data_IF_094637299178
#
_entry.id   IF_094637299178
#
_cell.length_a   1.000
_cell.length_b   1.000
_cell.length_c   1.000
_cell.angle_alpha   90.00
_cell.angle_beta   90.00
_cell.angle_gamma   90.00
#
_symmetry.space_group_name_H-M   'P 1'
#
loop_
_entity.id
_entity.type
_entity.pdbx_description
1 polymer ?
#
# COMPACT_ATOMS: atom_id res chain seq x y z
N UNK A 1 -5.35 3.39 8.90
CA UNK A 1 -4.69 4.00 7.47
C UNK A 1 -4.12 5.16 7.53
N UNK A 2 -4.21 5.90 8.62
CA UNK A 2 -4.30 7.63 8.32
C UNK A 2 -3.12 8.45 6.75
N UNK A 3 -2.11 7.64 6.75
CA UNK A 3 -0.80 8.74 5.85
C UNK A 3 -1.35 8.01 4.48
N UNK A 4 -1.36 6.58 3.95
CA UNK A 4 -2.40 6.11 2.47
C UNK A 4 -3.51 7.15 2.47
N UNK A 5 -4.65 7.08 3.82
CA UNK A 5 -5.56 7.71 3.21
C UNK A 5 -5.11 9.39 3.35
N UNK A 6 -4.15 10.18 3.66
CA UNK A 6 -4.20 11.23 3.30
C UNK A 6 -3.38 11.64 2.26
N UNK A 7 -2.37 10.62 1.43
CA UNK A 7 -2.27 10.73 -0.15
C UNK A 7 -2.92 10.93 -0.62
N UNK A 8 -4.31 10.22 -0.70
CA UNK A 8 -5.32 9.99 -1.24
C UNK A 8 -6.23 11.04 -1.43
N UNK A 9 -6.07 12.17 -0.65
CA UNK A 9 -7.01 13.89 -0.56
C UNK A 9 -6.04 14.79 -1.40
N UNK A 10 -4.82 14.62 -1.68
CA UNK A 10 -3.62 15.30 -2.35
C UNK A 10 -4.55 15.09 -4.02
N UNK A 11 -4.05 16.30 -4.62
CA UNK A 11 -4.52 16.37 -6.11
C UNK A 11 -3.83 15.65 -6.94
N UNK A 12 -2.60 15.42 -6.49
CA UNK A 12 -1.59 14.45 -6.99
C UNK A 12 -1.24 13.12 -6.54
N UNK A 13 -2.44 12.88 -5.41
CA UNK A 13 -2.02 11.49 -4.68
C UNK A 13 -1.41 10.18 -5.13
N UNK A 14 -0.12 10.57 -5.65
CA UNK A 14 1.03 9.49 -6.12
C UNK A 14 1.55 8.91 -5.07
N UNK A 15 2.10 7.47 -4.78
CA UNK A 15 2.54 7.46 -3.62
C UNK A 15 3.98 6.79 -4.63
N UNK A 16 5.22 8.09 -4.37
CA UNK A 16 6.30 8.51 -5.18
C UNK A 16 7.27 7.71 -4.67
N UNK A 17 8.35 6.81 -5.60
CA UNK A 17 9.13 5.53 -5.41
C UNK A 17 11.03 6.64 -5.12
N UNK A 18 10.57 7.37 -3.65
CA UNK A 18 11.59 8.29 -3.19
C UNK A 18 11.93 7.51 -1.72
N UNK A 19 11.57 6.36 -1.63
CA UNK A 19 12.55 5.98 -0.42
C UNK A 19 12.35 4.04 -0.43
N UNK A 20 12.73 3.64 0.52
CA UNK A 20 13.09 1.94 0.12
C UNK A 20 11.53 0.84 0.23
N UNK A 21 11.08 1.33 1.10
CA UNK A 21 9.68 0.62 1.17
C UNK A 21 8.51 0.88 0.24
N UNK A 22 8.68 1.75 -0.44
CA UNK A 22 8.03 2.56 -1.87
C UNK A 22 8.18 1.51 -2.85
N UNK A 23 9.43 1.01 -2.83
CA UNK A 23 9.94 0.16 -4.03
C UNK A 23 9.23 -0.89 -4.26
N UNK A 24 8.83 -1.36 -2.93
CA UNK A 24 8.24 -2.86 -3.07
C UNK A 24 6.60 -3.25 -3.95
N UNK A 25 6.44 -1.38 -4.27
CA UNK A 25 5.23 -0.94 -5.14
C UNK A 25 5.32 0.05 -6.19
N UNK A 26 6.98 -0.39 -6.74
CA UNK A 26 6.72 -0.41 -8.22
C UNK A 26 6.22 -0.73 -9.55
N UNK A 27 5.53 -0.09 -10.13
CA UNK A 27 4.46 -1.05 -10.51
C UNK A 27 3.51 -1.71 -10.28
N UNK A 28 3.27 -1.67 -9.10
CA UNK A 28 2.23 -2.26 -8.37
C UNK A 28 1.29 -1.85 -7.95
N UNK A 29 0.97 -0.31 -7.86
CA UNK A 29 -0.28 0.56 -7.52
C UNK A 29 -1.36 1.06 -8.45
N UNK A 30 -2.09 0.72 -8.55
CA UNK A 30 -3.10 1.64 -10.21
C UNK A 30 -3.78 2.88 -8.89
N UNK A 31 -4.35 3.85 -9.39
CA UNK A 31 -4.99 5.09 -9.20
C UNK A 31 -6.44 5.17 -9.43
N UNK A 32 -7.65 5.30 -8.54
CA UNK A 32 -8.83 5.61 -9.09
C UNK A 32 -8.84 7.38 -8.76
N UNK A 33 -8.95 8.14 -9.91
CA UNK A 33 -9.00 9.35 -9.68
C UNK A 33 -10.89 9.97 -8.81
N UNK A 34 -11.51 9.53 -9.72
CA UNK A 34 -12.81 9.67 -9.48
C UNK A 34 -13.55 8.85 -7.95
N UNK A 35 -14.40 10.20 -7.31
CA UNK A 35 -14.75 9.69 -6.10
C UNK A 35 -16.57 9.36 -6.56
N UNK A 36 -17.15 8.54 -6.90
CA UNK A 36 -18.52 8.35 -6.80
C UNK A 36 -19.45 8.71 -5.61
N UNK A 37 -19.13 8.42 -4.46
CA UNK A 37 -19.65 8.13 -3.34
C UNK A 37 -19.65 6.79 -2.77
N UNK A 38 -20.89 6.79 -2.25
CA UNK A 38 -20.82 5.21 -1.57
C UNK A 38 -21.42 4.17 -2.33
N UNK A 39 -20.68 2.90 -1.94
CA UNK A 39 -20.45 1.80 -2.67
C UNK A 39 -22.05 1.39 -2.32
N UNK A 40 -23.14 1.50 -2.68
CA UNK A 40 -24.65 0.85 -2.37
C UNK A 40 -24.71 -0.41 -3.07
N UNK A 41 -24.39 -0.75 -4.71
CA UNK A 41 -24.46 -2.21 -5.20
C UNK A 41 -23.50 -2.42 -5.98
N UNK A 42 -23.07 -3.76 -6.82
CA UNK A 42 -22.39 -4.00 -7.05
C UNK A 42 -21.55 -3.83 -8.02
N UNK A 43 -21.79 -2.27 -8.18
CA UNK A 43 -21.32 -2.06 -9.87
C UNK A 43 -20.15 -1.09 -9.85
N UNK A 44 -20.39 -0.60 -8.38
CA UNK A 44 -19.33 0.24 -7.63
C UNK A 44 -17.88 -1.36 -7.37
N UNK A 45 -18.14 -2.27 -6.91
CA UNK A 45 -17.09 -3.21 -6.83
C UNK A 45 -16.54 -3.79 -8.29
N UNK A 46 -17.41 -4.04 -9.28
CA UNK A 46 -17.02 -4.23 -10.71
C UNK A 46 -16.01 -3.19 -10.84
N UNK A 47 -16.41 -1.68 -10.84
CA UNK A 47 -15.61 -0.91 -11.18
C UNK A 47 -14.58 -0.65 -10.55
N UNK A 48 -14.55 -0.66 -9.79
CA UNK A 48 -12.85 -1.04 -8.67
C UNK A 48 -12.29 -1.83 -8.97
N UNK A 49 -12.65 -3.36 -9.32
CA UNK A 49 -12.13 -4.78 -10.05
C UNK A 49 -11.48 -4.37 -10.95
N UNK A 50 -11.92 -3.18 -11.79
CA UNK A 50 -11.46 -2.99 -13.43
C UNK A 50 -10.22 -2.36 -13.23
N UNK A 51 -10.55 -0.90 -11.92
CA UNK A 51 -10.02 0.12 -12.04
C UNK A 51 -8.55 -0.62 -11.50
N UNK A 52 -8.38 -1.69 -10.32
CA UNK A 52 -7.48 -2.65 -9.46
C UNK A 52 -6.65 -3.42 -10.34
N UNK A 53 -7.52 -3.99 -11.61
CA UNK A 53 -6.84 -4.59 -12.68
C UNK A 53 -5.87 -5.57 -12.52
N UNK A 54 -4.46 -5.66 -12.43
CA UNK A 54 -3.41 -6.50 -12.30
C UNK A 54 -2.25 -6.10 -11.23
N UNK A 55 -2.95 -4.94 -10.21
CA UNK A 55 -2.18 -4.10 -9.11
C UNK A 55 -2.13 -5.03 -7.99
N UNK A 56 -1.62 -4.81 -7.05
CA UNK A 56 -1.80 -5.09 -5.95
C UNK A 56 -2.12 -4.39 -4.97
N UNK A 57 -2.40 -3.36 -5.36
CA UNK A 57 -2.56 -2.14 -4.66
C UNK A 57 -3.29 -1.03 -5.22
N UNK A 58 -4.65 -0.64 -5.10
CA UNK A 58 -5.39 0.66 -5.72
C UNK A 58 -5.50 1.92 -4.12
N UNK A 59 -5.28 2.70 -4.89
CA UNK A 59 -5.74 4.24 -4.38
C UNK A 59 -6.40 4.71 -4.65
N UNK A 60 -7.74 5.13 -3.90
CA UNK A 60 -9.15 5.75 -4.05
C UNK A 60 -8.80 7.12 -4.07
N UNK A 61 -9.25 8.10 -4.69
CA UNK A 61 -9.44 9.64 -4.29
C UNK A 61 -10.41 9.53 -3.06
N UNK A 62 -9.94 10.58 -2.55
CA UNK A 62 -10.88 11.54 -1.06
C UNK A 62 -11.35 9.92 -0.26
N UNK A 63 -11.16 8.38 -0.46
CA UNK A 63 -11.01 7.43 0.47
C UNK A 63 -10.50 7.09 0.82
N UNK A 64 -9.60 6.27 0.49
CA UNK A 64 -8.38 5.21 0.91
C UNK A 64 -7.41 4.51 0.37
N UNK A 65 -7.39 3.48 0.38
CA UNK A 65 -6.83 1.87 -0.14
C UNK A 65 -7.35 0.20 -0.04
N UNK A 66 -7.28 0.20 -1.28
CA UNK A 66 -7.56 -1.39 -1.24
C UNK A 66 -6.37 -2.19 -1.92
N UNK A 67 -5.63 -3.00 -1.00
CA UNK A 67 -4.57 -4.31 -1.10
C UNK A 67 -5.21 -5.95 -1.06
N UNK A 68 -4.76 -6.18 -2.42
CA UNK A 68 -4.55 -7.21 -2.57
C UNK A 68 -3.91 -8.57 -2.40
N UNK A 69 -3.96 -9.63 -1.79
CA UNK A 69 -2.81 -10.50 -2.07
C UNK A 69 -3.08 -12.39 -2.58
N UNK A 70 -2.10 -12.81 -2.64
CA UNK A 70 -2.43 -14.62 -3.27
C UNK A 70 -2.92 -14.91 -1.55
N UNK A 71 -2.82 -14.45 -0.16
CA UNK A 71 -3.20 -14.76 0.38
C UNK A 71 -3.09 -13.74 1.77
N UNK A 72 -3.57 -14.12 2.99
CA UNK A 72 -3.88 -12.84 3.81
C UNK A 72 -2.51 -12.49 4.46
N UNK A 73 -1.57 -13.26 4.83
CA UNK A 73 -0.17 -12.85 4.95
C UNK A 73 0.54 -11.22 4.11
N UNK A 74 -0.03 -11.83 2.62
CA UNK A 74 0.76 -11.06 1.25
C UNK A 74 -0.25 -9.29 1.94
N UNK A 75 -1.85 -9.84 1.87
CA UNK A 75 -2.38 -8.57 1.76
C UNK A 75 -2.17 -7.50 3.19
N UNK A 76 -1.96 -8.42 4.33
CA UNK A 76 -1.47 -7.52 5.38
C UNK A 76 -0.14 -6.97 5.33
N UNK A 77 0.91 -7.69 4.83
CA UNK A 77 2.49 -7.12 4.31
C UNK A 77 2.04 -5.87 3.73
N UNK A 78 1.61 -5.51 2.72
CA UNK A 78 1.59 -5.08 1.20
C UNK A 78 1.02 -3.67 2.30
N UNK A 79 -0.41 -4.12 2.98
CA UNK A 79 -1.04 -2.99 3.57
C UNK A 79 -0.28 -2.27 4.72
N UNK A 80 0.51 -2.92 5.54
CA UNK A 80 1.37 -2.69 6.16
C UNK A 80 2.49 -1.63 6.14
N UNK A 81 3.22 -2.03 4.55
CA UNK A 81 4.13 -1.35 4.23
C UNK A 81 3.90 -0.25 3.03
N UNK A 82 3.06 -0.32 2.37
CA UNK A 82 2.37 1.11 1.81
C UNK A 82 1.76 2.00 2.70
N UNK A 83 0.91 1.61 4.06
CA UNK A 83 1.15 2.35 5.23
C UNK A 83 1.87 3.29 5.15
N UNK A 84 3.38 2.58 5.90
CA UNK A 84 4.88 3.03 6.28
C UNK A 84 5.44 3.58 5.03
N UNK A 85 5.39 3.93 3.93
CA UNK A 85 5.95 4.30 2.68
C UNK A 85 4.68 5.72 2.46
N UNK A 86 3.62 5.71 2.58
CA UNK A 86 3.39 6.87 3.00
C UNK A 86 3.12 7.99 4.20
N UNK A 87 3.46 6.89 5.01
CA UNK A 87 3.62 8.30 6.54
C UNK A 87 5.08 8.68 6.11
N UNK A 88 6.50 7.82 5.49
CA UNK A 88 7.36 8.50 5.47
C UNK A 88 7.14 9.62 4.43
N UNK A 89 6.47 9.61 3.30
CA UNK A 89 6.54 10.25 2.18
C UNK A 89 5.52 11.47 2.85
N UNK A 90 4.34 11.99 3.49
CA UNK A 90 3.85 12.60 4.15
C UNK A 90 4.56 13.54 4.85
N UNK A 91 5.63 12.68 5.93
CA UNK A 91 6.17 13.91 6.72
C UNK A 91 7.05 14.67 5.93
N UNK A 92 8.09 13.72 5.00
CA UNK A 92 9.02 14.10 4.37
C UNK A 92 8.50 15.66 3.71
N UNK A 93 7.24 15.91 3.02
CA UNK A 93 6.61 16.39 1.80
C UNK A 93 5.64 17.63 2.83
N UNK A 94 5.82 17.10 4.45
CA UNK A 94 5.13 18.20 5.24
C UNK A 94 6.10 19.91 5.41
N UNK A 95 7.39 19.92 4.88
CA UNK A 95 7.88 21.07 4.69
C UNK A 95 7.85 21.92 3.70
N UNK A 96 7.12 21.51 2.88
CA UNK A 96 7.03 22.10 1.59
C UNK A 96 8.16 22.01 0.27
N UNK A 97 9.20 21.03 0.91
CA UNK A 97 10.26 21.15 -0.44
C UNK A 97 10.45 19.59 -1.13
N UNK A 98 10.43 19.57 -2.43
CA UNK A 98 10.17 18.15 -3.34
C UNK A 98 11.01 17.51 -2.96
N UNK A 99 10.50 15.61 -2.82
CA UNK A 99 11.10 14.85 -2.57
C UNK A 99 12.33 14.51 -3.24
N UNK A 100 13.34 13.97 -2.71
CA UNK A 100 14.24 13.20 -3.38
C UNK A 100 14.14 12.24 -4.44
N UNK A 101 14.01 12.44 -5.60
CA UNK A 101 13.78 10.95 -6.77
C UNK A 101 15.24 10.03 -7.07
N UNK A 102 14.66 9.21 -6.84
CA UNK A 102 15.56 7.93 -7.26
C UNK A 102 15.38 7.76 -8.66
N UNK A 103 16.30 7.29 -9.00
CA UNK A 103 16.47 7.19 -11.00
C UNK A 103 15.74 5.63 -11.35
N UNK A 104 14.58 5.43 -12.17
CA UNK A 104 14.13 4.72 -12.74
C UNK A 104 14.80 3.70 -12.47
N UNK A 105 15.85 3.28 -13.08
CA UNK A 105 17.25 2.06 -13.15
C UNK A 105 17.42 1.79 -11.78
N UNK A 106 17.66 2.45 -10.57
CA UNK A 106 17.76 1.96 -9.56
C UNK A 106 16.01 1.42 -8.82
N UNK A 107 15.17 1.88 -8.93
CA UNK A 107 14.00 1.40 -8.76
C UNK A 107 13.05 0.47 -8.83
N UNK A 108 13.83 -0.13 -10.43
CA UNK A 108 13.49 -1.48 -10.86
C UNK A 108 14.44 -2.22 -10.03
N UNK A 109 15.53 -2.06 -10.38
CA UNK A 109 16.49 -2.94 -9.46
C UNK A 109 15.56 -3.45 -8.09
N UNK A 110 16.13 -2.37 -7.25
CA UNK A 110 15.33 -2.10 -5.59
C UNK A 110 14.35 -3.23 -5.43
N UNK A 111 13.07 -3.01 -6.69
CA UNK A 111 12.03 -3.39 -6.67
C UNK A 111 12.28 -5.13 -7.28
N UNK A 112 12.67 -5.73 -8.15
CA UNK A 112 13.27 -6.98 -8.41
C UNK A 112 14.04 -7.56 -7.15
N UNK A 113 14.94 -6.92 -6.22
CA UNK A 113 15.48 -7.29 -4.96
C UNK A 113 14.29 -7.66 -4.06
N UNK A 114 13.52 -6.94 -3.86
CA UNK A 114 12.64 -7.18 -2.66
C UNK A 114 11.45 -7.94 -3.10
N UNK A 115 11.14 -7.89 -4.16
CA UNK A 115 10.64 -9.30 -5.02
C UNK A 115 11.19 -10.64 -4.72
N UNK A 116 12.22 -11.13 -4.73
CA UNK A 116 13.07 -12.23 -4.28
C UNK A 116 12.83 -12.81 -3.06
N UNK A 117 12.86 -11.90 -2.04
CA UNK A 117 12.68 -12.00 -0.83
C UNK A 117 10.92 -12.17 -0.27
N UNK A 118 9.78 -11.69 -0.99
CA UNK A 118 8.58 -11.36 -0.90
C UNK A 118 7.97 -12.02 -0.04
N UNK A 119 7.99 -13.81 -0.46
CA UNK A 119 7.12 -14.36 0.31
C UNK A 119 7.53 -14.81 1.48
N UNK A 120 8.95 -14.99 1.82
CA UNK A 120 9.88 -15.34 2.58
C UNK A 120 9.55 -14.06 3.85
N UNK A 121 9.60 -12.96 3.26
CA UNK A 121 9.76 -11.58 3.90
C UNK A 121 7.61 -11.60 4.63
N UNK A 122 6.66 -11.60 3.99
CA UNK A 122 5.49 -11.24 4.38
C UNK A 122 5.18 -12.53 5.40
N UNK A 123 5.38 -13.33 5.46
CA UNK A 123 5.67 -14.59 5.94
C UNK A 123 5.78 -14.52 7.50
N UNK A 124 6.87 -14.08 7.45
CA UNK A 124 7.76 -13.98 8.64
C UNK A 124 7.20 -12.85 8.98
N UNK A 125 6.67 -11.78 8.97
CA UNK A 125 6.23 -10.16 9.26
C UNK A 125 4.86 -10.85 9.98
N UNK A 126 3.87 -10.98 9.38
CA UNK A 126 2.59 -12.24 9.84
C UNK A 126 3.10 -12.69 10.85
N UNK A 127 3.68 -13.90 10.89
CA UNK A 127 3.95 -14.67 11.94
C UNK A 127 4.20 -14.33 13.13
N UNK A 128 4.93 -12.83 12.87
CA UNK A 128 6.37 -11.84 14.08
C UNK A 128 4.37 -11.02 14.76
N UNK A 129 3.37 -10.70 13.86
CA UNK A 129 2.74 -10.00 14.91
C UNK A 129 1.33 -10.72 15.15
N UNK A 130 1.21 -12.32 14.60
CA UNK A 130 0.14 -13.15 15.39
C UNK A 130 0.96 -13.27 16.59
N UNK A 131 1.98 -13.46 16.65
CA UNK A 131 2.91 -14.19 18.18
C UNK A 131 3.02 -12.86 19.02
N UNK A 132 2.90 -11.61 18.58
CA UNK A 132 2.56 -10.23 19.51
C UNK A 132 1.12 -10.50 20.17
N UNK A 133 0.09 -10.51 19.04
CA UNK A 133 -1.42 -10.57 19.62
C UNK A 133 -1.40 -12.01 20.01
N UNK A 134 -1.33 -12.93 20.13
CA UNK A 134 -0.92 -14.38 20.85
C UNK A 134 -0.55 -14.04 22.56
N UNK A 135 0.24 -12.78 22.36
CA UNK A 135 0.48 -12.08 24.30
C UNK A 135 -0.09 -11.38 24.44
N UNK A 136 -0.32 -10.60 23.81
CA UNK A 136 -1.84 -9.16 24.19
C UNK A 136 -2.75 -9.72 24.11
N UNK A 137 -3.21 -9.82 23.29
CA UNK A 137 -5.35 -10.46 23.03
C UNK A 137 -5.45 -11.49 22.76
N UNK A 138 -4.83 -12.66 23.63
CA UNK A 138 -4.74 -14.09 23.18
C UNK A 138 -6.73 -14.70 23.11
N UNK A 139 -8.09 -13.86 23.20
CA UNK A 139 -9.12 -14.39 23.16
C UNK A 139 -9.86 -13.62 21.82
N UNK A 140 -8.91 -13.14 20.87
CA UNK A 140 -9.08 -13.18 19.39
C UNK A 140 -9.51 -14.64 18.73
N UNK A 141 -8.87 -15.73 19.37
CA UNK A 141 -9.23 -17.03 18.49
C UNK A 141 -10.29 -17.69 19.49
N UNK A 142 -10.89 -16.71 20.07
CA UNK A 142 -12.33 -17.22 20.48
C UNK A 142 -13.61 -17.25 19.62
#
# INVERSE_FOLDING_TARGET
>A
MPYATALTLRREGRLQMCEQNALMFYGRVAYDDDYAGLALDGSEGDRIAVKLGNASALMLASHGVIVTGRNVAEAFSDLYYLERAAQVQVLAASGGHPLRTISEETQRTAAQQQMQEYEGLTQRLFTAHRRILDKQEPDYRA
#
